data_IF_848811537427
#
_entry.id   IF_848811537427
#
_cell.length_a   1.000
_cell.length_b   1.000
_cell.length_c   1.000
_cell.angle_alpha   90.00
_cell.angle_beta   90.00
_cell.angle_gamma   90.00
#
_symmetry.space_group_name_H-M   'P 1'
#
loop_
_entity.id
_entity.type
_entity.pdbx_description
1 polymer ?
#
# COMPACT_ATOMS: atom_id res chain seq x y z
N UNK A 1 16.87 13.01 -2.81
CA UNK A 1 17.96 12.43 -4.34
C UNK A 1 18.66 12.27 -3.02
N UNK A 2 18.89 10.70 -2.69
CA UNK A 2 20.14 10.38 -1.71
C UNK A 2 21.31 10.10 -2.91
N UNK A 3 21.83 11.33 -3.07
CA UNK A 3 22.74 11.56 -4.03
C UNK A 3 23.93 12.40 -2.80
N UNK A 4 24.75 11.72 -2.20
CA UNK A 4 25.96 12.67 -1.50
C UNK A 4 26.38 13.93 -1.88
N UNK A 5 26.26 14.90 -1.40
CA UNK A 5 26.38 16.45 -2.33
C UNK A 5 27.00 16.93 -3.45
N UNK A 6 28.02 15.90 -3.75
CA UNK A 6 29.26 16.07 -4.76
C UNK A 6 28.52 15.32 -6.24
N UNK A 7 27.64 14.73 -5.94
CA UNK A 7 27.00 13.70 -7.22
C UNK A 7 25.95 14.26 -7.91
N UNK A 8 25.85 15.74 -7.25
CA UNK A 8 24.88 16.23 -8.12
C UNK A 8 25.29 17.95 -9.23
N UNK A 9 26.87 17.32 -9.19
CA UNK A 9 27.68 18.77 -9.65
C UNK A 9 27.26 18.56 -11.56
N UNK A 10 27.63 19.76 -12.05
CA UNK A 10 27.69 19.59 -13.32
C UNK A 10 28.75 18.58 -14.04
N UNK A 11 30.12 18.97 -13.51
CA UNK A 11 31.35 17.85 -13.68
C UNK A 11 30.82 16.61 -13.45
N UNK A 12 30.65 16.22 -12.19
CA UNK A 12 30.71 14.91 -12.10
C UNK A 12 29.59 14.16 -12.84
N UNK A 13 28.16 14.89 -13.24
CA UNK A 13 27.33 14.48 -13.89
C UNK A 13 27.67 14.24 -15.28
N UNK A 14 28.29 15.30 -15.98
CA UNK A 14 29.23 14.72 -17.42
C UNK A 14 30.13 13.21 -17.42
N UNK A 15 30.75 13.19 -16.55
CA UNK A 15 32.11 12.20 -16.01
C UNK A 15 31.72 11.01 -15.69
N UNK A 16 30.72 10.99 -14.46
CA UNK A 16 29.90 10.08 -14.03
C UNK A 16 28.50 9.70 -13.88
N UNK A 17 27.40 10.54 -14.49
CA UNK A 17 26.11 10.61 -14.12
C UNK A 17 25.17 9.76 -15.09
N UNK A 18 26.18 8.49 -15.64
CA UNK A 18 25.76 7.83 -16.00
C UNK A 18 25.78 6.25 -15.02
N UNK A 19 26.93 6.39 -14.06
CA UNK A 19 26.59 5.28 -12.71
C UNK A 19 25.75 5.08 -11.89
N UNK A 20 25.41 7.02 -11.75
CA UNK A 20 24.14 7.43 -11.23
C UNK A 20 23.12 6.89 -11.52
N UNK A 21 21.91 6.40 -10.86
CA UNK A 21 20.17 6.74 -11.22
C UNK A 21 20.04 8.17 -11.11
N UNK A 22 18.79 7.95 -12.51
CA UNK A 22 18.31 9.65 -13.21
C UNK A 22 17.88 9.91 -11.73
N UNK A 23 17.60 10.94 -11.92
CA UNK A 23 16.37 11.46 -11.12
C UNK A 23 14.73 11.28 -10.91
N UNK A 24 14.33 10.28 -10.22
CA UNK A 24 13.24 9.48 -10.53
C UNK A 24 11.79 10.34 -10.99
N UNK A 25 12.09 11.62 -10.44
CA UNK A 25 11.29 12.63 -10.67
C UNK A 25 10.83 12.53 -12.60
N UNK A 26 12.33 12.97 -12.81
CA UNK A 26 12.68 13.12 -14.33
C UNK A 26 11.76 12.13 -15.24
N UNK A 27 12.52 10.97 -14.85
CA UNK A 27 11.99 9.74 -15.10
C UNK A 27 10.48 9.50 -15.35
N UNK A 28 9.70 9.96 -13.89
CA UNK A 28 8.42 9.51 -14.39
C UNK A 28 7.84 10.88 -14.96
N UNK A 29 8.67 11.74 -15.02
CA UNK A 29 7.87 12.80 -16.34
C UNK A 29 7.77 12.39 -18.07
N UNK A 30 8.56 11.39 -17.96
CA UNK A 30 9.46 11.03 -19.73
C UNK A 30 8.33 9.94 -19.52
N UNK A 31 7.57 9.03 -18.37
CA UNK A 31 6.56 7.85 -18.53
C UNK A 31 5.62 8.52 -19.46
N UNK A 32 5.43 7.15 -20.49
CA UNK A 32 4.12 7.64 -20.81
C UNK A 32 2.90 7.15 -20.67
N UNK A 33 2.07 7.90 -21.12
CA UNK A 33 0.68 7.66 -19.86
C UNK A 33 0.14 6.42 -19.84
N UNK A 34 0.03 5.65 -21.01
CA UNK A 34 -0.52 4.37 -20.89
C UNK A 34 0.46 3.02 -19.84
N UNK A 35 1.73 3.38 -19.83
CA UNK A 35 2.46 2.80 -18.80
C UNK A 35 1.89 2.91 -17.30
N UNK A 36 1.64 4.46 -17.12
CA UNK A 36 1.15 4.61 -15.85
C UNK A 36 -0.03 4.14 -15.54
N UNK A 37 -1.02 3.62 -16.84
CA UNK A 37 -2.46 3.82 -16.66
C UNK A 37 -2.37 2.30 -16.58
N UNK A 38 -1.76 1.32 -17.47
CA UNK A 38 -1.64 -0.19 -17.68
C UNK A 38 -1.09 -0.32 -15.70
N UNK A 39 -0.24 0.20 -15.24
CA UNK A 39 0.00 -0.10 -13.78
C UNK A 39 -0.88 0.30 -13.12
N UNK A 40 -1.59 1.42 -13.08
CA UNK A 40 -2.47 1.02 -12.00
C UNK A 40 -3.96 0.40 -12.52
N UNK A 41 -4.12 -0.29 -13.62
CA UNK A 41 -4.80 -1.02 -13.66
C UNK A 41 -4.61 -2.70 -13.23
N UNK A 42 -3.62 -3.10 -13.26
CA UNK A 42 -2.95 -4.19 -13.07
C UNK A 42 -2.75 -4.41 -11.37
N UNK A 43 -2.11 -3.29 -11.09
CA UNK A 43 -0.82 -3.65 -9.37
C UNK A 43 -2.35 -3.29 -8.90
N UNK A 44 -2.42 -3.80 -7.23
CA UNK A 44 -3.03 -3.76 -6.50
C UNK A 44 -2.23 -2.92 -5.42
N UNK A 45 -2.74 -1.75 -4.61
CA UNK A 45 -1.78 -0.93 -4.12
C UNK A 45 -2.66 -0.69 -2.68
N UNK A 46 -2.88 -1.16 -2.09
CA UNK A 46 -4.09 -0.87 -0.83
C UNK A 46 -4.01 -1.65 0.47
N UNK A 47 -4.32 -0.98 0.96
CA UNK A 47 -4.02 -1.02 3.16
C UNK A 47 -5.49 -1.09 3.37
N UNK A 48 -5.68 -1.91 4.40
CA UNK A 48 -6.78 -2.21 5.25
C UNK A 48 -6.39 -2.49 6.43
N UNK A 49 -7.26 -1.61 7.72
CA UNK A 49 -7.15 -1.73 8.85
C UNK A 49 -8.55 -2.53 9.30
N UNK A 50 -7.70 -3.50 9.94
CA UNK A 50 -8.73 -4.27 10.67
C UNK A 50 -8.62 -4.58 12.29
N UNK A 51 -9.52 -4.96 13.25
CA UNK A 51 -8.75 -5.29 14.48
C UNK A 51 -8.25 -6.82 14.58
N UNK A 52 -7.19 -6.93 15.12
CA UNK A 52 -6.41 -8.23 15.16
C UNK A 52 -6.95 -9.84 15.02
N UNK A 53 -8.64 -9.16 15.85
CA UNK A 53 -9.18 -10.64 15.69
C UNK A 53 -10.03 -10.98 14.69
N UNK A 54 -9.71 -9.96 13.89
CA UNK A 54 -10.56 -10.31 12.47
C UNK A 54 -9.09 -10.43 11.40
N UNK A 55 -8.13 -10.52 12.09
CA UNK A 55 -7.03 -10.43 10.79
C UNK A 55 -7.17 -12.16 9.44
N UNK A 56 -7.61 -13.35 10.63
CA UNK A 56 -7.97 -14.17 9.48
C UNK A 56 -8.67 -14.29 8.84
N UNK A 57 -10.12 -14.03 8.99
CA UNK A 57 -11.39 -13.44 7.93
C UNK A 57 -10.59 -12.36 6.79
N UNK A 58 -9.94 -11.22 7.28
CA UNK A 58 -9.16 -10.79 6.14
C UNK A 58 -8.22 -11.30 4.98
N UNK A 59 -7.68 -12.37 5.77
CA UNK A 59 -6.15 -12.77 5.09
C UNK A 59 -7.29 -14.02 4.33
N UNK A 60 -8.08 -14.65 4.45
CA UNK A 60 -8.99 -15.18 3.89
C UNK A 60 -9.65 -14.80 2.79
N UNK A 61 -10.49 -13.54 2.92
CA UNK A 61 -10.90 -12.43 1.67
C UNK A 61 -9.90 -12.13 1.00
N UNK A 62 -9.11 -11.68 1.32
CA UNK A 62 -7.44 -11.34 0.23
C UNK A 62 -7.14 -11.99 -0.67
N UNK A 63 -6.79 -13.06 0.39
CA UNK A 63 -6.36 -14.54 -1.36
C UNK A 63 -7.90 -15.13 -1.60
N UNK A 64 -8.87 -14.69 -1.77
CA UNK A 64 -9.70 -14.71 -2.73
C UNK A 64 -9.98 -13.73 -3.54
N UNK A 65 -9.80 -12.83 -2.91
CA UNK A 65 -10.33 -11.29 -3.65
C UNK A 65 -9.45 -10.80 -5.20
N UNK A 66 -7.74 -11.18 -4.28
CA UNK A 66 -6.72 -10.35 -4.64
C UNK A 66 -5.86 -11.27 -5.30
N UNK A 67 -5.30 -12.41 -4.14
CA UNK A 67 -4.03 -13.47 -4.40
C UNK A 67 -3.26 -12.71 -4.65
N UNK A 68 -3.08 -11.74 -3.95
CA UNK A 68 -1.76 -10.75 -4.18
C UNK A 68 -0.79 -11.48 -2.83
N UNK A 69 0.44 -11.31 -3.27
CA UNK A 69 1.80 -11.92 -2.03
C UNK A 69 3.42 -11.23 -2.82
N UNK A 70 3.88 -10.40 -1.81
CA UNK A 70 3.71 -10.84 -0.01
C UNK A 70 3.28 -9.79 0.43
N UNK A 71 2.67 -10.52 1.63
CA UNK A 71 1.62 -9.27 2.14
C UNK A 71 2.13 -9.08 3.18
N UNK A 72 1.87 -7.35 3.13
CA UNK A 72 2.35 -6.60 4.15
C UNK A 72 1.22 -6.49 5.73
N UNK A 73 2.31 -6.54 6.61
CA UNK A 73 1.06 -7.10 7.84
C UNK A 73 1.92 -6.17 8.84
N UNK A 74 1.56 -5.19 9.16
CA UNK A 74 1.94 -4.44 10.57
C UNK A 74 1.06 -3.86 11.63
N UNK A 75 1.22 -4.78 12.91
CA UNK A 75 0.39 -4.72 13.77
C UNK A 75 0.42 -3.31 15.23
N UNK A 76 -0.12 -2.85 15.65
CA UNK A 76 -0.07 -1.54 16.40
C UNK A 76 -1.02 -1.39 17.28
N UNK A 77 -0.91 -0.90 18.59
CA UNK A 77 -1.98 -0.97 20.04
C UNK A 77 -2.15 0.37 19.80
N UNK A 78 -3.63 0.33 19.49
CA UNK A 78 -4.42 2.03 19.81
C UNK A 78 -5.01 1.94 20.88
N UNK A 79 -3.94 2.72 21.64
CA UNK A 79 -4.18 2.91 23.13
C UNK A 79 -5.45 3.66 23.76
N UNK A 80 -6.53 3.47 24.67
CA UNK A 80 -7.26 3.87 25.14
C UNK A 80 -7.87 5.75 25.03
N UNK A 81 -6.58 6.01 25.56
CA UNK A 81 -5.71 7.13 25.68
C UNK A 81 -4.89 8.34 25.67
N UNK A 82 -4.80 9.32 25.54
CA UNK A 82 -3.70 9.93 24.30
C UNK A 82 -2.92 10.63 23.48
N UNK A 83 -3.55 10.17 22.83
CA UNK A 83 -3.18 10.29 21.13
C UNK A 83 -4.27 10.04 19.75
N UNK A 84 -4.51 11.29 19.63
CA UNK A 84 -5.47 11.70 18.30
C UNK A 84 -5.45 10.83 17.37
N UNK A 85 -5.80 9.44 17.57
CA UNK A 85 -5.05 8.81 16.09
C UNK A 85 -6.64 9.13 15.18
N UNK A 86 -6.48 9.44 13.72
CA UNK A 86 -7.42 9.60 13.05
C UNK A 86 -8.65 8.44 12.94
N UNK A 87 -8.47 7.16 13.57
CA UNK A 87 -9.40 5.87 13.70
C UNK A 87 -9.44 6.13 15.43
N UNK A 88 -10.64 6.80 16.01
CA UNK A 88 -10.42 6.38 17.23
C UNK A 88 -11.21 4.42 17.41
N UNK A 89 -10.52 3.93 18.61
CA UNK A 89 -11.37 3.37 19.04
C UNK A 89 -12.70 2.56 18.78
N UNK A 90 -13.27 1.68 18.14
CA UNK A 90 -14.77 1.78 19.14
C UNK A 90 -14.93 1.53 20.09
N UNK A 91 -14.00 0.73 21.05
CA UNK A 91 -14.12 1.07 22.47
C UNK A 91 -13.47 2.24 23.37
N UNK A 92 -14.22 2.42 24.30
CA UNK A 92 -14.76 3.37 25.02
C UNK A 92 -13.53 3.15 26.58
N UNK A 93 -13.25 2.22 26.86
CA UNK A 93 -12.44 1.92 27.97
C UNK A 93 -11.40 1.09 28.26
N UNK A 94 -10.74 0.33 26.25
CA UNK A 94 -9.89 -0.75 26.08
C UNK A 94 -8.82 -0.53 25.16
N UNK A 95 -7.68 -0.67 25.51
CA UNK A 95 -6.81 -1.19 24.44
C UNK A 95 -6.87 -2.12 23.05
N UNK A 96 -6.95 -1.42 21.90
CA UNK A 96 -8.05 -2.51 20.90
C UNK A 96 -6.02 -2.46 20.34
N UNK A 97 -5.86 -3.57 19.80
CA UNK A 97 -4.91 -4.06 18.98
C UNK A 97 -5.44 -4.11 17.39
N UNK A 98 -4.56 -3.31 16.51
CA UNK A 98 -5.55 -3.53 15.19
C UNK A 98 -3.93 -3.86 14.19
N UNK A 99 -4.14 -4.08 12.97
CA UNK A 99 -3.48 -4.49 11.89
C UNK A 99 -3.55 -4.09 10.84
N UNK A 100 -2.60 -3.43 10.18
CA UNK A 100 -2.58 -2.82 9.15
C UNK A 100 -2.11 -4.36 7.79
N UNK A 101 -3.43 -4.39 7.18
CA UNK A 101 -2.96 -5.33 5.74
C UNK A 101 -2.94 -4.79 4.47
N UNK A 102 -1.24 -4.93 4.34
CA UNK A 102 -0.88 -4.00 3.07
C UNK A 102 -1.05 -5.31 1.96
N UNK A 103 -1.96 -4.73 0.55
CA UNK A 103 -1.41 -5.91 -0.70
C UNK A 103 -0.61 -4.81 -1.75
N UNK A 104 0.62 -4.90 -2.52
CA UNK A 104 1.39 -4.74 -3.05
C UNK A 104 1.69 -5.67 -4.47
N UNK A 105 1.18 -5.20 -5.53
CA UNK A 105 1.45 -6.42 -6.48
C UNK A 105 0.56 -6.55 -7.62
N UNK A 106 1.32 -7.94 -8.05
CA UNK A 106 0.31 -8.27 -9.12
C UNK A 106 -0.75 -9.21 -8.92
N UNK A 107 -2.30 -9.12 -9.27
CA UNK A 107 -3.35 -10.44 -8.30
C UNK A 107 -2.87 -11.86 -9.16
N UNK A 108 -3.34 -12.54 -8.31
CA UNK A 108 -2.79 -14.05 -9.69
C UNK A 108 -4.65 -14.45 -9.73
N UNK A 109 -5.21 -14.29 -9.13
CA UNK A 109 -6.92 -14.60 -9.44
C UNK A 109 -7.29 -14.41 -10.84
N UNK A 110 -7.85 -15.63 -11.48
CA UNK A 110 -8.16 -15.94 -12.74
C UNK A 110 -9.58 -14.96 -12.54
N UNK A 111 -9.55 -13.84 -13.98
CA UNK A 111 -10.38 -13.08 -14.32
C UNK A 111 -10.82 -11.86 -13.66
N UNK A 112 -9.71 -11.58 -12.69
CA UNK A 112 -9.57 -10.68 -12.05
C UNK A 112 -10.35 -8.77 -12.49
N UNK A 113 -11.07 -8.71 -11.30
CA UNK A 113 -11.60 -7.42 -11.95
C UNK A 113 -11.46 -6.35 -10.78
N UNK A 114 -10.59 -5.08 -11.17
CA UNK A 114 -10.00 -4.45 -9.43
C UNK A 114 -11.10 -3.60 -8.90
N UNK A 115 -12.14 -3.44 -9.69
CA UNK A 115 -12.93 -3.20 -8.88
C UNK A 115 -13.70 -3.08 -8.18
N UNK A 116 -14.66 -4.58 -8.82
CA UNK A 116 -15.23 -5.70 -8.16
C UNK A 116 -14.51 -6.40 -6.76
N UNK A 117 -13.07 -6.63 -7.43
CA UNK A 117 -12.47 -7.24 -6.29
C UNK A 117 -12.29 -6.28 -4.90
N UNK A 118 -12.01 -5.19 -5.01
CA UNK A 118 -11.86 -4.14 -3.92
C UNK A 118 -13.26 -3.87 -3.12
N UNK A 119 -14.21 -3.99 -4.15
CA UNK A 119 -15.46 -3.19 -3.70
C UNK A 119 -16.04 -4.31 -3.24
N UNK A 120 -15.41 -5.43 -3.00
CA UNK A 120 -15.74 -7.01 -2.31
C UNK A 120 -15.28 -6.51 -0.77
N UNK A 121 -14.12 -5.99 -0.65
CA UNK A 121 -13.59 -5.93 0.68
C UNK A 121 -13.58 -4.70 1.10
N UNK A 122 -14.20 -3.92 0.55
CA UNK A 122 -14.97 -2.78 1.38
C UNK A 122 -16.29 -3.09 1.66
N UNK A 123 -17.24 -3.51 0.84
CA UNK A 123 -18.31 -4.17 1.84
C UNK A 123 -17.93 -5.21 2.87
N UNK A 124 -17.46 -5.73 3.00
CA UNK A 124 -16.72 -6.66 4.34
C UNK A 124 -16.59 -5.72 5.35
N UNK A 125 -15.73 -4.77 5.19
CA UNK A 125 -15.33 -3.37 5.73
C UNK A 125 -16.77 -2.89 6.47
N UNK A 126 -17.25 -2.62 6.03
CA UNK A 126 -18.61 -1.66 6.49
C UNK A 126 -19.20 -2.37 7.33
N UNK A 127 -19.41 -2.09 8.59
CA UNK A 127 -19.90 -2.57 9.46
C UNK A 127 -21.28 -2.65 9.22
N UNK A 128 -22.03 -4.06 8.81
CA UNK A 128 -23.70 -3.84 8.90
C UNK A 128 -24.50 -3.59 9.83
N UNK A 129 -24.90 -2.19 9.80
CA UNK A 129 -26.00 -1.55 10.76
C UNK A 129 -26.89 -2.59 11.16
#
# INVERSE_FOLDING_TARGET
SYLQPWGNTPLFRYLLGWVNPLNIALVKSYQPEFTMRYYCDVNVIQDYLVPITELKPMLDLGDEALGVYPIWLCPYLNKHHEVVSIHHPHSKDKDVMYIDVGYYGLPSVKGFEMKKALRRIEEWLIPRR
#
